data_IF_678198519687
#
_entry.id   IF_678198519687
#
_cell.length_a   1.000
_cell.length_b   1.000
_cell.length_c   1.000
_cell.angle_alpha   90.00
_cell.angle_beta   90.00
_cell.angle_gamma   90.00
#
_symmetry.space_group_name_H-M   'P 1'
#
loop_
_entity.id
_entity.type
_entity.pdbx_description
1 polymer ?
#
# COMPACT_ATOMS: atom_id res chain seq x y z
N UNK A 1 -16.44 58.34 4.40
CA UNK A 1 -15.32 58.54 3.69
C UNK A 1 -14.83 58.01 2.76
N UNK A 2 -14.53 58.48 1.52
CA UNK A 2 -14.04 58.33 0.52
C UNK A 2 -12.47 57.26 0.39
N UNK A 3 -12.66 56.12 -0.51
CA UNK A 3 -11.33 55.15 -0.43
C UNK A 3 -10.17 56.00 -1.24
N UNK A 4 -9.12 55.89 -0.19
CA UNK A 4 -7.60 56.78 -0.80
C UNK A 4 -7.11 56.03 -2.52
N UNK A 5 -7.95 56.18 -3.47
CA UNK A 5 -6.63 55.97 -4.91
C UNK A 5 -5.38 56.25 -4.76
N UNK A 6 -4.46 55.03 -4.47
CA UNK A 6 -3.08 55.32 -4.87
C UNK A 6 -2.84 55.47 -6.04
N UNK A 7 -2.09 56.65 -6.77
CA UNK A 7 -1.36 56.69 -7.97
C UNK A 7 -0.36 55.51 -8.73
N UNK A 8 -0.63 55.00 -10.14
CA UNK A 8 -0.79 54.46 -10.70
C UNK A 8 1.20 55.10 -11.02
N UNK A 9 1.86 54.80 -10.48
CA UNK A 9 3.62 55.10 -11.09
C UNK A 9 3.71 54.40 -12.83
N UNK A 10 3.81 54.59 -13.32
CA UNK A 10 4.53 54.46 -14.95
C UNK A 10 5.83 54.90 -14.89
N UNK A 11 6.81 53.90 -14.71
CA UNK A 11 7.86 53.56 -14.91
C UNK A 11 8.75 53.44 -16.50
N UNK A 12 9.96 54.03 -16.58
CA UNK A 12 10.52 53.90 -18.04
C UNK A 12 10.78 52.32 -18.68
N UNK A 13 10.69 52.20 -19.91
CA UNK A 13 11.38 51.05 -20.24
C UNK A 13 12.85 50.87 -19.77
N UNK A 14 13.56 51.73 -20.11
CA UNK A 14 15.24 51.60 -18.98
C UNK A 14 15.19 50.97 -17.29
N UNK A 15 14.35 52.36 -17.11
CA UNK A 15 13.92 51.76 -15.63
C UNK A 15 13.73 50.46 -14.96
N UNK A 16 12.43 50.12 -15.92
CA UNK A 16 12.10 48.65 -15.36
C UNK A 16 13.27 47.87 -16.28
N UNK A 17 13.72 47.48 -17.07
CA UNK A 17 15.11 46.64 -17.53
C UNK A 17 15.87 46.57 -16.49
N UNK A 18 16.34 47.78 -15.67
CA UNK A 18 17.40 47.74 -14.82
C UNK A 18 16.51 47.18 -13.62
N UNK A 19 15.55 47.18 -13.17
CA UNK A 19 14.71 46.78 -12.26
C UNK A 19 14.62 45.20 -12.09
N UNK A 20 14.30 44.39 -13.30
CA UNK A 20 13.82 43.47 -14.28
C UNK A 20 15.01 42.95 -13.85
N UNK A 21 16.43 42.94 -14.45
CA UNK A 21 17.94 42.58 -13.79
C UNK A 21 18.42 42.56 -12.06
N UNK A 22 17.84 43.58 -12.11
CA UNK A 22 18.15 43.51 -10.57
C UNK A 22 17.28 42.20 -9.61
N UNK A 23 16.15 42.32 -10.05
CA UNK A 23 15.17 41.07 -9.50
C UNK A 23 15.86 40.00 -9.90
N UNK A 24 16.18 39.75 -10.93
CA UNK A 24 16.68 38.09 -11.55
C UNK A 24 18.49 37.77 -10.49
N UNK A 25 18.77 39.24 -10.47
CA UNK A 25 20.18 38.79 -9.66
C UNK A 25 20.26 38.70 -8.35
N UNK A 26 18.88 38.97 -7.42
CA UNK A 26 18.67 38.86 -6.32
C UNK A 26 18.12 37.71 -6.24
N UNK A 27 16.90 37.00 -7.19
CA UNK A 27 16.96 35.78 -7.07
C UNK A 27 17.62 34.77 -7.35
N UNK A 28 18.74 34.43 -8.52
CA UNK A 28 20.13 33.82 -8.55
C UNK A 28 21.08 34.16 -7.29
N UNK A 29 20.95 35.16 -6.37
CA UNK A 29 21.39 35.23 -5.41
C UNK A 29 20.94 33.92 -4.20
N UNK A 30 19.62 34.75 -4.14
CA UNK A 30 18.39 33.72 -3.05
C UNK A 30 18.86 32.41 -3.54
N UNK A 31 18.63 31.75 -4.55
CA UNK A 31 18.43 29.91 -4.80
C UNK A 31 20.05 29.99 -4.77
N UNK A 32 20.67 30.40 -5.11
CA UNK A 32 22.50 30.08 -4.50
C UNK A 32 22.78 29.91 -3.00
N UNK A 33 22.17 31.27 -2.50
CA UNK A 33 22.24 30.61 -0.80
C UNK A 33 21.18 29.84 -0.72
N UNK A 34 20.13 29.02 -1.02
CA UNK A 34 19.35 27.79 -0.65
C UNK A 34 20.36 26.58 -0.64
N UNK A 35 20.52 26.73 -2.31
CA UNK A 35 21.25 25.76 -2.53
C UNK A 35 22.66 25.40 -1.23
N UNK A 36 23.43 26.32 -1.15
CA UNK A 36 24.51 26.47 -0.55
C UNK A 36 24.48 25.69 1.42
N UNK A 37 23.00 26.16 1.61
CA UNK A 37 22.28 26.21 2.66
C UNK A 37 22.07 24.55 2.72
N UNK A 38 21.35 23.76 1.69
CA UNK A 38 21.33 22.40 1.79
C UNK A 38 22.39 21.19 1.68
N UNK A 39 23.68 22.03 1.15
CA UNK A 39 25.01 21.69 0.89
C UNK A 39 25.63 21.45 2.63
N UNK A 40 25.60 22.18 3.54
CA UNK A 40 25.51 22.91 4.73
C UNK A 40 24.92 21.53 5.52
N UNK A 41 23.53 21.06 5.47
CA UNK A 41 22.31 20.42 6.10
C UNK A 41 23.22 19.27 5.42
N UNK A 42 23.81 18.56 4.53
CA UNK A 42 23.91 17.51 3.66
C UNK A 42 25.17 17.16 4.34
N UNK A 43 26.00 17.90 4.32
CA UNK A 43 27.56 17.71 5.39
C UNK A 43 27.56 17.63 6.99
N UNK A 44 26.91 18.40 7.68
CA UNK A 44 26.28 17.78 9.04
C UNK A 44 25.64 16.48 9.35
N UNK A 45 24.90 16.09 8.29
CA UNK A 45 23.92 14.68 8.06
C UNK A 45 25.22 13.90 8.28
N UNK A 46 26.01 13.76 6.98
CA UNK A 46 27.44 12.71 6.91
C UNK A 46 27.77 12.85 7.78
N UNK A 47 28.54 13.69 9.07
CA UNK A 47 29.39 14.27 9.90
C UNK A 47 28.66 13.59 11.34
N UNK A 48 27.45 13.70 11.36
CA UNK A 48 26.25 13.11 12.38
C UNK A 48 26.56 11.52 12.47
N UNK A 49 26.01 11.15 11.33
CA UNK A 49 26.18 9.76 10.69
C UNK A 49 27.57 8.67 10.63
N UNK A 50 28.43 9.13 10.28
CA UNK A 50 29.79 9.36 11.11
C UNK A 50 30.28 9.17 12.57
N UNK A 51 29.94 10.14 12.94
CA UNK A 51 30.47 9.97 14.63
C UNK A 51 29.54 9.34 15.70
N UNK A 52 28.29 8.64 14.91
CA UNK A 52 27.55 7.86 15.71
C UNK A 52 26.93 6.71 15.39
N UNK A 53 27.96 6.27 14.39
CA UNK A 53 27.98 4.98 13.73
C UNK A 53 26.49 4.76 13.18
N UNK A 54 25.75 5.44 12.43
CA UNK A 54 24.55 5.44 11.92
C UNK A 54 24.14 5.57 10.56
N UNK A 55 23.03 5.19 9.61
CA UNK A 55 22.95 5.35 8.48
C UNK A 55 22.73 6.61 7.75
N UNK A 56 23.25 7.26 7.10
CA UNK A 56 23.08 8.90 6.83
C UNK A 56 21.27 9.34 6.50
N UNK A 57 20.93 8.07 5.83
CA UNK A 57 19.06 8.24 5.97
C UNK A 57 18.06 8.13 7.26
N UNK A 58 18.98 7.31 8.30
CA UNK A 58 17.93 7.48 9.34
C UNK A 58 18.51 9.40 10.44
N UNK A 59 19.67 9.25 9.77
CA UNK A 59 19.98 10.76 10.39
C UNK A 59 19.47 11.65 9.95
N UNK A 60 18.98 11.65 8.73
CA UNK A 60 18.35 12.46 7.61
C UNK A 60 16.70 12.89 7.82
N UNK A 61 16.16 11.43 8.13
CA UNK A 61 15.02 11.10 8.40
C UNK A 61 14.74 12.02 9.73
N UNK A 62 16.01 11.32 11.11
CA UNK A 62 15.16 12.63 12.00
C UNK A 62 15.72 13.94 11.97
N UNK A 63 16.67 14.30 10.99
CA UNK A 63 16.49 16.02 10.88
C UNK A 63 15.25 16.31 10.18
N UNK A 64 14.72 15.91 9.35
CA UNK A 64 13.69 16.26 8.19
C UNK A 64 12.22 16.24 8.84
N UNK A 65 12.03 15.23 9.73
CA UNK A 65 10.72 15.15 11.18
C UNK A 65 10.58 16.37 11.85
N UNK A 66 11.74 17.47 11.55
CA UNK A 66 11.78 18.39 11.95
C UNK A 66 12.26 19.45 13.65
N UNK A 67 12.89 20.54 12.94
CA UNK A 67 13.81 21.51 14.02
C UNK A 67 12.19 22.30 14.88
N UNK A 68 11.47 22.19 13.96
CA UNK A 68 9.94 22.97 14.55
C UNK A 68 8.96 22.18 15.33
N UNK A 69 9.30 20.80 15.39
CA UNK A 69 9.01 20.19 16.96
C UNK A 69 9.84 20.02 18.14
N UNK A 70 10.98 20.18 18.05
CA UNK A 70 12.15 20.46 18.96
C UNK A 70 11.51 21.91 19.83
N UNK A 71 11.88 22.93 18.83
CA UNK A 71 11.51 24.23 19.07
C UNK A 71 10.12 25.30 19.95
N UNK A 72 9.31 24.21 18.93
CA UNK A 72 7.83 24.59 19.53
C UNK A 72 7.95 24.26 21.22
N UNK A 73 8.85 23.61 21.60
CA UNK A 73 9.33 23.96 23.14
C UNK A 73 9.15 24.54 24.20
N UNK A 74 9.41 25.79 23.63
CA UNK A 74 9.74 26.54 25.04
C UNK A 74 8.88 27.85 25.32
N UNK A 75 7.31 27.27 24.98
CA UNK A 75 6.20 28.27 25.81
C UNK A 75 6.95 28.30 27.40
N UNK A 76 6.73 29.45 28.04
CA UNK A 76 6.76 29.50 29.11
C UNK A 76 5.76 28.47 30.09
N UNK A 77 6.73 27.31 30.81
CA UNK A 77 5.88 26.65 31.82
C UNK A 77 4.94 27.07 32.44
N UNK A 78 3.53 27.12 32.34
CA UNK A 78 2.88 27.79 33.66
C UNK A 78 2.69 27.07 34.57
N UNK A 79 2.95 27.26 35.53
CA UNK A 79 2.52 26.65 36.76
C UNK A 79 1.37 26.10 37.01
N UNK A 80 0.42 26.74 37.02
CA UNK A 80 -0.82 26.27 36.59
C UNK A 80 -1.31 25.07 35.80
N UNK A 81 -0.35 25.03 34.77
CA UNK A 81 -0.67 24.21 33.95
C UNK A 81 -0.09 22.90 33.79
N UNK A 82 1.47 23.07 35.28
CA UNK A 82 2.00 21.71 35.67
C UNK A 82 1.36 21.43 36.86
N UNK A 83 0.58 22.23 37.61
CA UNK A 83 -0.13 21.73 38.66
C UNK A 83 -1.42 20.65 38.25
N UNK A 84 -1.89 21.24 37.04
CA UNK A 84 -3.29 20.66 36.54
C UNK A 84 -2.70 19.14 35.57
N UNK A 85 -1.77 19.55 35.40
CA UNK A 85 -0.51 18.07 35.02
C UNK A 85 -0.59 17.33 36.10
N UNK A 86 -0.26 17.52 37.35
CA UNK A 86 0.28 16.27 38.12
C UNK A 86 -1.17 15.80 38.95
N UNK A 87 -2.27 16.92 38.80
CA UNK A 87 -3.44 16.32 39.17
C UNK A 87 -4.47 15.42 38.51
N UNK A 88 -4.44 15.68 37.58
CA UNK A 88 -4.86 14.60 36.09
C UNK A 88 -5.02 13.23 36.77
N UNK A 89 -6.39 12.71 37.68
CA UNK A 89 -6.97 11.68 37.47
C UNK A 89 -7.07 10.81 36.23
N UNK A 90 -7.00 9.74 35.50
CA UNK A 90 -7.65 9.60 34.43
C UNK A 90 -9.25 9.98 34.09
N UNK A 91 -9.24 10.58 32.95
CA UNK A 91 -10.57 11.13 32.34
C UNK A 91 -11.43 11.93 32.64
N UNK A 92 -11.11 12.98 33.80
CA UNK A 92 -12.05 13.70 34.16
C UNK A 92 -11.61 15.14 33.18
N UNK A 93 -12.68 15.68 32.91
CA UNK A 93 -13.49 16.94 32.05
C UNK A 93 -12.13 17.66 32.67
N UNK A 94 -10.93 18.97 31.90
CA UNK A 94 -10.53 19.61 32.48
C UNK A 94 -11.29 21.25 33.18
N UNK A 95 -12.54 21.12 32.47
CA UNK A 95 -13.21 22.36 33.30
C UNK A 95 -13.38 21.93 35.12
N UNK A 96 -13.79 20.63 35.23
CA UNK A 96 -13.82 20.24 36.51
C UNK A 96 -12.90 20.18 37.11
N UNK A 97 -12.38 19.65 36.84
CA UNK A 97 -10.29 19.93 37.85
C UNK A 97 -9.97 21.18 38.25
N UNK A 98 -10.37 22.32 37.50
CA UNK A 98 -10.30 23.80 37.52
C UNK A 98 -10.89 24.02 38.18
N UNK A 99 -12.49 23.26 38.49
CA UNK A 99 -13.00 24.09 39.79
C UNK A 99 -12.52 23.19 41.03
N UNK A 100 -12.08 22.27 41.24
CA UNK A 100 -11.72 21.61 42.47
C UNK A 100 -10.72 21.84 43.05
N UNK A 101 -9.93 22.03 42.27
CA UNK A 101 -8.17 22.38 42.80
C UNK A 101 -7.94 23.40 42.26
N UNK A 102 -8.50 25.14 42.21
CA UNK A 102 -8.03 25.98 42.48
C UNK A 102 -7.77 26.60 43.94
N UNK A 103 -8.28 25.92 44.53
CA UNK A 103 -8.30 26.71 46.56
C UNK A 103 -6.98 25.98 46.60
N UNK A 104 -6.24 24.86 46.15
CA UNK A 104 -5.45 23.92 46.86
C UNK A 104 -4.20 24.93 46.01
N UNK A 105 -4.26 25.68 44.37
CA UNK A 105 -3.22 25.95 43.81
C UNK A 105 -2.56 27.37 44.99
N UNK A 106 -3.86 28.36 45.14
CA UNK A 106 -3.32 29.32 45.77
C UNK A 106 -2.47 29.00 47.06
N UNK A 107 -2.97 27.80 47.87
CA UNK A 107 -2.12 27.38 49.49
C UNK A 107 -0.80 27.11 48.71
N UNK A 108 -0.25 26.28 47.75
CA UNK A 108 0.72 25.95 47.66
C UNK A 108 2.06 27.72 47.22
N UNK A 109 3.00 26.88 48.30
CA UNK A 109 4.45 27.54 48.30
C UNK A 109 5.34 27.86 46.85
N UNK A 110 5.92 28.63 47.19
CA UNK A 110 6.68 29.25 46.29
C UNK A 110 7.90 28.20 45.76
N UNK A 111 8.41 27.13 46.66
CA UNK A 111 9.67 26.18 46.54
C UNK A 111 8.60 24.91 45.97
N UNK A 112 7.44 24.60 46.50
CA UNK A 112 6.80 23.42 46.07
C UNK A 112 6.36 24.01 44.41
N UNK A 113 5.84 24.91 44.17
CA UNK A 113 5.57 25.36 42.95
C UNK A 113 6.70 25.52 41.97
N UNK A 114 8.04 25.14 42.24
CA UNK A 114 9.65 25.35 41.58
C UNK A 114 9.78 23.55 41.36
N UNK A 115 9.57 22.78 42.69
CA UNK A 115 9.49 21.36 42.26
C UNK A 115 8.57 20.67 41.68
N UNK A 116 7.39 21.34 41.59
CA UNK A 116 6.68 20.72 40.42
C UNK A 116 6.80 21.44 38.67
N UNK A 117 7.62 22.42 38.42
CA UNK A 117 7.85 22.46 37.75
C UNK A 117 9.30 21.55 36.90
N UNK A 118 10.31 21.31 38.10
CA UNK A 118 11.19 20.50 37.98
C UNK A 118 10.60 19.09 37.25
N UNK A 119 10.09 18.75 38.11
CA UNK A 119 9.62 17.09 38.08
C UNK A 119 8.82 16.75 36.45
N UNK A 120 8.18 18.27 36.21
CA UNK A 120 7.40 18.18 35.55
C UNK A 120 8.17 17.78 33.63
N UNK A 121 9.36 19.15 34.18
CA UNK A 121 10.42 18.84 33.09
C UNK A 121 11.02 17.71 32.92
N UNK A 122 11.42 17.06 33.90
CA UNK A 122 12.34 15.97 33.93
C UNK A 122 11.05 14.37 33.23
N UNK A 123 10.36 14.29 33.65
CA UNK A 123 8.99 13.63 32.76
C UNK A 123 8.27 13.66 31.32
N UNK A 124 8.84 14.98 30.99
CA UNK A 124 8.79 15.85 29.58
C UNK A 124 9.29 15.32 28.83
N UNK A 125 10.96 15.22 29.38
CA UNK A 125 12.30 15.11 28.86
C UNK A 125 12.28 13.12 28.37
N UNK A 126 11.80 12.58 29.25
CA UNK A 126 11.49 10.95 28.85
C UNK A 126 10.25 10.58 28.30
N UNK A 127 9.15 11.51 28.59
CA UNK A 127 8.27 10.96 27.54
C UNK A 127 8.99 11.61 26.18
N UNK A 128 9.65 12.91 25.95
CA UNK A 128 10.32 13.25 24.38
C UNK A 128 11.38 11.67 23.86
N UNK A 129 11.94 11.10 24.75
CA UNK A 129 12.80 9.89 24.24
C UNK A 129 11.78 8.79 23.27
N UNK A 130 10.35 8.87 23.50
CA UNK A 130 9.46 7.94 23.15
C UNK A 130 9.07 8.63 22.13
N UNK A 131 9.51 9.01 20.74
CA UNK A 131 8.69 9.66 20.08
C UNK A 131 7.75 8.70 19.26
N UNK A 132 6.12 8.99 19.24
CA UNK A 132 5.68 8.69 18.35
C UNK A 132 5.00 10.16 17.81
N UNK A 133 5.36 10.62 16.11
CA UNK A 133 3.97 11.15 15.82
C UNK A 133 3.11 10.40 15.53
N UNK A 134 1.97 10.36 15.81
CA UNK A 134 0.69 9.56 15.34
C UNK A 134 0.54 9.31 13.91
N UNK A 135 0.26 8.03 13.89
CA UNK A 135 -0.33 7.66 11.80
C UNK A 135 -1.37 8.46 11.38
N UNK A 136 -1.79 9.12 11.93
CA UNK A 136 -2.98 10.78 11.56
C UNK A 136 -2.20 11.80 11.21
N UNK A 137 -1.44 11.79 12.08
CA UNK A 137 -0.82 13.35 11.60
C UNK A 137 -0.04 13.08 10.52
N UNK A 138 1.12 11.85 9.94
CA UNK A 138 2.03 11.61 9.26
C UNK A 138 0.43 11.49 7.83
N UNK A 139 -0.71 10.86 7.82
CA UNK A 139 -1.46 10.99 6.87
C UNK A 139 -2.29 12.35 6.27
N UNK A 140 -2.06 13.01 7.72
CA UNK A 140 -3.03 14.49 7.03
C UNK A 140 -1.64 15.07 6.10
N UNK A 141 -0.59 15.32 6.65
CA UNK A 141 0.51 16.23 6.41
C UNK A 141 0.88 15.75 4.73
N UNK A 142 0.92 14.23 4.59
CA UNK A 142 1.13 14.04 2.76
C UNK A 142 -0.76 14.59 2.29
N UNK A 143 -1.40 13.97 2.95
CA UNK A 143 -2.62 14.33 1.61
C UNK A 143 -2.89 16.15 2.00
N UNK A 144 -2.40 16.75 2.72
CA UNK A 144 -2.57 18.39 2.13
C UNK A 144 -1.02 18.73 1.58
N UNK A 145 -0.19 18.29 1.42
CA UNK A 145 1.16 18.37 0.84
C UNK A 145 0.87 17.71 -0.95
N UNK A 146 0.28 16.50 -0.83
CA UNK A 146 -0.06 16.00 -2.49
C UNK A 146 -1.41 17.23 -2.98
N UNK A 147 -2.33 17.39 -2.76
CA UNK A 147 -3.50 18.81 -2.65
C UNK A 147 -3.01 19.69 -3.44
N UNK A 148 -1.86 20.08 -2.59
CA UNK A 148 -1.15 21.64 -2.95
C UNK A 148 -0.39 21.12 -4.40
N UNK A 149 0.42 20.21 -4.58
CA UNK A 149 0.82 19.53 -5.51
C UNK A 149 -0.23 19.25 -6.78
N UNK A 150 -0.82 18.51 -6.50
CA UNK A 150 -2.21 18.37 -7.80
C UNK A 150 -2.39 19.94 -8.35
N UNK A 151 -2.87 20.96 -7.54
CA UNK A 151 -3.05 22.23 -7.86
C UNK A 151 -2.40 23.21 -8.47
N UNK A 152 -0.60 22.76 -8.31
CA UNK A 152 0.06 23.15 -8.84
C UNK A 152 0.40 22.72 -10.49
N UNK A 153 -0.08 21.21 -10.68
CA UNK A 153 0.16 20.54 -11.51
C UNK A 153 -1.05 20.98 -12.76
N UNK A 154 -2.23 20.88 -12.36
CA UNK A 154 -3.41 21.73 -13.13
C UNK A 154 -3.22 23.06 -13.58
N UNK A 155 -2.39 23.91 -12.80
CA UNK A 155 -2.17 25.07 -13.03
C UNK A 155 -1.24 24.85 -14.10
N UNK A 156 0.18 23.92 -14.17
CA UNK A 156 0.92 24.07 -14.88
C UNK A 156 0.47 23.36 -16.57
N UNK A 157 -0.86 22.29 -16.33
CA UNK A 157 -1.38 22.02 -17.85
C UNK A 157 -2.38 23.25 -18.20
N UNK A 158 -2.88 23.97 -17.69
CA UNK A 158 -3.99 25.16 -17.73
C UNK A 158 -3.01 26.08 -18.92
N UNK A 159 -1.63 26.57 -18.32
CA UNK A 159 -0.75 27.26 -18.87
C UNK A 159 0.40 26.85 -20.12
N UNK A 160 0.58 25.50 -20.34
CA UNK A 160 0.92 24.77 -21.32
C UNK A 160 0.78 23.78 -21.97
N UNK A 161 -0.21 23.60 -21.41
CA UNK A 161 -1.04 22.02 -22.06
C UNK A 161 0.30 20.73 -21.62
N UNK A 162 1.08 21.26 -20.94
CA UNK A 162 1.59 19.83 -20.15
C UNK A 162 0.69 18.41 -19.72
N UNK A 163 0.39 17.48 -20.58
CA UNK A 163 0.05 16.22 -19.44
C UNK A 163 0.81 15.60 -18.25
N UNK A 164 0.68 15.64 -17.21
CA UNK A 164 1.08 14.98 -16.29
C UNK A 164 0.75 13.59 -14.68
N UNK A 165 1.11 12.93 -15.33
CA UNK A 165 0.85 11.78 -14.09
C UNK A 165 1.92 11.75 -12.98
N UNK A 166 1.26 11.56 -11.33
CA UNK A 166 1.79 11.72 -10.19
C UNK A 166 1.85 10.12 -9.47
N UNK A 167 2.55 9.48 -8.97
CA UNK A 167 2.45 8.35 -8.03
C UNK A 167 3.23 8.45 -7.24
N UNK A 168 2.22 8.27 -6.13
CA UNK A 168 2.79 8.19 -4.63
C UNK A 168 2.73 7.22 -3.52
N UNK A 169 3.40 6.58 -3.40
CA UNK A 169 3.52 5.38 -2.83
C UNK A 169 4.45 5.20 -1.20
N UNK A 170 4.18 4.28 -0.37
CA UNK A 170 4.27 4.47 1.00
C UNK A 170 5.81 3.24 0.58
N UNK A 171 6.89 3.93 0.83
CA UNK A 171 7.76 2.86 1.22
C UNK A 171 8.67 2.23 2.49
N UNK A 172 7.68 1.97 3.18
CA UNK A 172 7.43 1.39 4.53
C UNK A 172 6.10 0.79 4.97
N UNK A 173 6.47 0.30 5.83
CA UNK A 173 5.25 -0.40 6.33
C UNK A 173 4.04 0.18 7.55
N UNK A 174 5.42 1.66 8.04
CA UNK A 174 4.70 2.41 9.36
C UNK A 174 3.17 3.27 9.02
N UNK A 175 2.66 3.66 8.01
CA UNK A 175 2.08 4.48 7.76
C UNK A 175 0.57 3.79 6.72
N UNK A 176 -0.39 3.14 7.50
CA UNK A 176 -1.81 2.21 5.98
C UNK A 176 -1.80 3.79 5.34
N UNK A 177 -0.76 4.25 4.59
CA UNK A 177 -1.47 4.89 3.48
C UNK A 177 -1.54 4.22 1.92
N UNK A 178 -2.62 4.26 1.32
CA UNK A 178 -3.00 3.23 0.04
C UNK A 178 -2.65 4.41 -0.68
N UNK A 179 -1.59 4.03 -1.93
CA UNK A 179 -0.72 4.95 -2.82
C UNK A 179 -1.72 5.71 -3.82
N UNK A 180 -1.58 6.84 -3.66
CA UNK A 180 -2.11 7.67 -4.08
C UNK A 180 -1.35 8.11 -5.84
N UNK A 181 -2.93 8.46 -6.86
CA UNK A 181 -2.52 8.52 -8.26
C UNK A 181 -3.27 9.93 -8.53
N UNK A 182 -2.34 10.67 -9.47
CA UNK A 182 -2.79 11.80 -10.36
C UNK A 182 -2.81 11.78 -11.39
N UNK A 183 -3.28 11.51 -12.38
CA UNK A 183 -3.32 11.22 -13.50
C UNK A 183 -4.37 12.61 -14.44
N UNK A 184 -3.72 13.47 -15.21
CA UNK A 184 -4.58 14.69 -16.00
C UNK A 184 -4.88 13.45 -17.37
N UNK A 185 -6.50 13.99 -18.10
CA UNK A 185 -7.11 13.00 -18.65
C UNK A 185 -6.74 12.56 -20.41
N UNK A 186 -5.59 12.86 -20.51
CA UNK A 186 -4.90 12.15 -21.97
C UNK A 186 -4.12 11.48 -21.41
N UNK A 187 -3.24 11.56 -20.43
CA UNK A 187 -2.03 10.39 -20.00
C UNK A 187 -2.88 9.64 -19.25
N UNK A 188 -3.92 9.56 -18.73
CA UNK A 188 -4.83 8.64 -17.95
C UNK A 188 -5.45 7.37 -19.03
N UNK A 189 -5.85 8.13 -20.04
CA UNK A 189 -6.39 7.54 -21.27
C UNK A 189 -5.29 6.87 -22.11
N UNK A 190 -3.87 7.41 -22.00
CA UNK A 190 -3.59 6.66 -22.58
C UNK A 190 -2.73 5.57 -21.77
N UNK A 191 -2.28 5.46 -20.71
CA UNK A 191 -1.82 4.31 -19.40
C UNK A 191 -3.04 3.47 -19.95
N UNK A 192 -4.38 3.64 -19.83
CA UNK A 192 -5.42 2.69 -19.60
C UNK A 192 -5.39 2.45 -21.48
N UNK A 193 -5.59 3.15 -22.53
CA UNK A 193 -6.18 2.68 -23.74
C UNK A 193 -5.05 1.63 -24.39
N UNK A 194 -3.46 2.73 -24.32
CA UNK A 194 -2.56 2.27 -25.16
C UNK A 194 -1.42 1.18 -24.32
N UNK A 195 -0.97 1.65 -23.12
CA UNK A 195 -0.83 0.67 -22.14
C UNK A 195 -0.90 -0.63 -21.57
N UNK A 196 -2.20 -0.24 -21.83
CA UNK A 196 -3.22 -1.44 -21.24
C UNK A 196 -2.99 -1.62 -19.46
N UNK A 197 -2.77 -0.71 -18.88
CA UNK A 197 -1.94 -0.58 -17.34
C UNK A 197 -3.01 0.59 -16.59
N UNK A 198 -3.76 -0.38 -15.85
CA UNK A 198 -4.27 0.14 -14.39
C UNK A 198 -3.50 1.25 -13.32
N UNK A 199 -3.77 2.32 -13.41
CA UNK A 199 -2.56 3.32 -12.47
C UNK A 199 -3.11 2.74 -10.75
N UNK A 200 -3.77 2.12 -10.79
CA UNK A 200 -3.78 1.80 -9.21
C UNK A 200 -3.30 0.37 -8.81
N UNK A 201 -3.61 -0.36 -10.28
CA UNK A 201 -2.90 -1.97 -10.32
C UNK A 201 -1.02 -1.77 -10.04
N UNK A 202 -0.58 -0.79 -10.97
CA UNK A 202 0.48 -0.27 -11.15
C UNK A 202 1.03 0.48 -9.62
N UNK A 203 0.31 1.25 -9.37
CA UNK A 203 1.04 2.18 -7.67
C UNK A 203 1.12 0.53 -6.66
N UNK A 204 0.04 -0.56 -7.00
CA UNK A 204 0.01 -1.08 -5.88
C UNK A 204 0.89 -1.82 -6.28
N UNK A 205 1.95 -2.70 -7.00
CA UNK A 205 3.01 -3.01 -7.43
C UNK A 205 4.27 -2.34 -7.25
N UNK A 206 4.31 -1.01 -7.52
CA UNK A 206 5.41 -0.44 -7.18
C UNK A 206 5.62 0.13 -5.59
N UNK A 207 4.32 -0.25 -4.51
CA UNK A 207 4.04 -0.82 -3.27
C UNK A 207 4.84 -1.46 -2.65
N UNK A 208 4.11 -2.61 -3.64
CA UNK A 208 4.89 -4.05 -3.22
C UNK A 208 6.26 -4.32 -3.05
N UNK A 209 6.84 -3.78 -4.38
CA UNK A 209 8.33 -3.15 -4.64
C UNK A 209 9.11 -2.71 -3.77
N UNK A 210 8.53 -1.37 -3.44
CA UNK A 210 9.17 -0.26 -2.48
C UNK A 210 9.28 -1.21 -0.92
N UNK A 211 8.50 -2.23 -0.53
CA UNK A 211 8.58 -3.10 0.70
C UNK A 211 9.35 -3.89 0.48
N UNK A 212 8.92 -5.07 -0.51
CA UNK A 212 9.24 -6.30 0.04
C UNK A 212 10.27 -6.95 -1.55
N UNK A 213 10.58 -5.96 -2.40
CA UNK A 213 11.41 -6.15 -3.49
C UNK A 213 10.67 -6.62 -4.60
N UNK A 214 11.25 -6.99 -5.71
CA UNK A 214 10.64 -8.52 -6.55
C UNK A 214 9.83 -9.01 -6.24
N UNK A 215 9.78 -9.96 -5.03
CA UNK A 215 8.42 -10.38 -4.41
C UNK A 215 7.06 -10.00 -3.97
N UNK A 216 7.04 -8.60 -3.75
CA UNK A 216 6.15 -7.22 -3.72
C UNK A 216 5.28 -7.17 -5.24
N UNK A 217 5.73 -7.29 -5.86
CA UNK A 217 5.25 -6.42 -7.56
C UNK A 217 4.99 -7.58 -8.19
N UNK A 218 4.78 -8.62 -7.95
CA UNK A 218 4.81 -10.25 -8.60
C UNK A 218 3.57 -10.01 -7.98
N UNK A 219 2.63 -9.89 -7.39
CA UNK A 219 1.15 -10.57 -6.41
C UNK A 219 -0.02 -9.48 -7.00
N UNK A 220 -0.64 -9.88 -8.33
CA UNK A 220 -1.66 -10.18 -8.79
C UNK A 220 -2.31 -11.33 -8.67
N UNK A 221 -3.63 -11.14 -7.81
CA UNK A 221 -5.09 -12.40 -7.56
C UNK A 221 -5.09 -13.06 -8.92
N UNK A 222 -5.40 -12.08 -9.69
CA UNK A 222 -5.66 -12.95 -11.45
C UNK A 222 -4.40 -13.77 -12.01
N UNK A 223 -3.19 -13.37 -11.78
CA UNK A 223 -1.87 -13.83 -12.34
C UNK A 223 -1.57 -15.18 -10.98
N UNK A 224 -1.83 -15.21 -9.91
CA UNK A 224 -1.79 -15.76 -8.81
C UNK A 224 -2.76 -17.30 -8.96
N UNK A 225 -3.98 -16.86 -9.59
CA UNK A 225 -5.37 -17.89 -9.85
C UNK A 225 -4.83 -18.09 -11.47
N UNK A 226 -4.49 -17.88 -12.33
CA UNK A 226 -3.96 -18.39 -13.18
C UNK A 226 -2.69 -18.93 -12.88
N UNK A 227 -1.73 -18.85 -12.34
CA UNK A 227 -0.49 -19.57 -12.35
C UNK A 227 -0.60 -21.13 -11.60
N UNK A 228 -1.96 -20.69 -10.31
CA UNK A 228 -2.38 -22.05 -9.64
C UNK A 228 -3.33 -23.10 -10.99
N UNK A 229 -4.20 -22.41 -11.55
CA UNK A 229 -4.78 -22.86 -12.63
C UNK A 229 -3.89 -24.14 -13.63
N UNK A 230 -2.75 -23.35 -14.28
CA UNK A 230 -2.06 -23.85 -15.19
C UNK A 230 -1.16 -24.94 -14.06
N UNK A 231 -0.58 -24.31 -12.86
CA UNK A 231 0.03 -25.79 -11.73
C UNK A 231 -0.67 -26.90 -12.11
N UNK A 232 -1.93 -26.87 -11.88
CA UNK A 232 -2.81 -27.76 -11.70
C UNK A 232 -3.39 -28.85 -12.80
N UNK A 233 -3.56 -28.14 -13.85
CA UNK A 233 -3.57 -28.40 -15.28
C UNK A 233 -2.47 -29.24 -15.86
N UNK A 234 -0.82 -29.22 -15.71
CA UNK A 234 0.19 -29.23 -15.70
C UNK A 234 -0.05 -30.95 -14.65
N UNK A 235 0.04 -30.37 -13.60
CA UNK A 235 0.01 -31.75 -12.68
C UNK A 235 -1.05 -33.47 -12.58
N UNK A 236 -1.80 -32.69 -13.07
CA UNK A 236 -3.21 -33.64 -13.78
C UNK A 236 -2.75 -34.44 -14.76
N UNK A 237 -2.21 -33.53 -15.68
CA UNK A 237 -2.25 -34.36 -17.16
C UNK A 237 -0.57 -35.03 -16.71
N UNK A 238 0.81 -34.54 -16.66
CA UNK A 238 1.55 -35.22 -16.02
C UNK A 238 1.45 -36.57 -15.24
N UNK A 239 0.65 -36.31 -14.13
CA UNK A 239 0.47 -37.81 -13.76
C UNK A 239 -0.87 -38.56 -14.05
N UNK A 240 -1.24 -38.35 -15.48
CA UNK A 240 -1.92 -38.68 -16.29
C UNK A 240 -1.35 -39.65 -17.22
N UNK A 241 -0.11 -39.25 -17.44
CA UNK A 241 0.68 -39.40 -18.81
C UNK A 241 1.57 -40.71 -17.71
N UNK A 242 2.13 -40.18 -16.96
CA UNK A 242 2.63 -41.07 -15.79
C UNK A 242 1.91 -42.48 -15.29
N UNK A 243 0.91 -42.58 -15.10
CA UNK A 243 -0.27 -43.44 -14.70
C UNK A 243 -0.52 -44.45 -15.90
N UNK A 244 -0.70 -43.70 -16.97
CA UNK A 244 -1.04 -44.55 -18.60
C UNK A 244 0.09 -45.18 -19.29
N UNK A 245 1.33 -44.41 -19.15
CA UNK A 245 2.09 -44.83 -20.03
C UNK A 245 2.10 -44.24 -20.93
N UNK A 246 1.16 -43.42 -21.63
CA UNK A 246 0.99 -42.89 -23.00
C UNK A 246 1.57 -41.47 -22.83
N UNK A 247 2.26 -41.06 -23.62
CA UNK A 247 2.75 -39.36 -23.54
C UNK A 247 2.00 -38.50 -24.45
N UNK A 248 0.95 -39.23 -24.99
CA UNK A 248 0.10 -38.30 -25.55
C UNK A 248 -1.63 -38.38 -25.02
N UNK A 249 -1.31 -38.74 -23.99
CA UNK A 249 -2.69 -38.86 -22.90
C UNK A 249 -2.55 -37.18 -22.25
N UNK A 250 -4.09 -36.76 -22.34
CA UNK A 250 -4.30 -35.42 -21.86
C UNK A 250 -6.18 -35.46 -21.59
N UNK A 251 -6.05 -34.81 -20.64
CA UNK A 251 -7.97 -34.66 -19.50
C UNK A 251 -8.75 -34.27 -20.66
N UNK A 252 -9.56 -35.15 -20.77
CA UNK A 252 -10.77 -34.29 -21.76
C UNK A 252 -12.22 -34.31 -20.67
N UNK A 253 -12.22 -32.63 -20.29
CA UNK A 253 -13.26 -32.83 -19.05
C UNK A 253 -14.51 -32.97 -20.14
N UNK A 254 -15.14 -32.59 -21.11
CA UNK A 254 -16.25 -32.55 -21.52
C UNK A 254 -16.61 -34.35 -21.87
N UNK A 255 -15.44 -35.34 -22.50
CA UNK A 255 -15.28 -36.39 -22.90
C UNK A 255 -14.98 -37.01 -21.47
N UNK A 256 -14.86 -37.21 -20.57
CA UNK A 256 -14.18 -37.89 -19.14
C UNK A 256 -14.11 -39.01 -19.29
N UNK A 257 -15.73 -39.26 -19.49
CA UNK A 257 -15.91 -40.85 -19.46
C UNK A 257 -15.79 -41.80 -20.37
N UNK A 258 -15.40 -41.33 -21.69
CA UNK A 258 -15.14 -42.00 -22.49
C UNK A 258 -13.74 -41.85 -23.08
N UNK A 259 -13.25 -40.98 -22.79
CA UNK A 259 -11.99 -40.90 -23.54
C UNK A 259 -11.12 -40.72 -22.36
N UNK A 260 -10.78 -40.74 -21.15
CA UNK A 260 -10.21 -41.00 -19.70
C UNK A 260 -10.54 -42.59 -19.01
N UNK A 261 -12.10 -42.28 -18.82
CA UNK A 261 -12.49 -43.66 -17.82
C UNK A 261 -12.17 -44.77 -18.68
N UNK A 262 -12.96 -44.78 -19.85
CA UNK A 262 -13.21 -46.28 -20.57
C UNK A 262 -11.96 -46.31 -21.53
N UNK A 263 -11.43 -44.80 -21.92
CA UNK A 263 -9.89 -45.56 -22.71
C UNK A 263 -8.94 -45.58 -22.13
N UNK A 264 -8.48 -44.96 -21.03
CA UNK A 264 -7.46 -45.13 -20.46
C UNK A 264 -7.27 -46.08 -18.95
N UNK A 265 -8.81 -46.34 -18.40
CA UNK A 265 -9.02 -47.43 -17.33
C UNK A 265 -8.73 -46.54 -16.07
N UNK A 266 -8.84 -45.55 -16.04
CA UNK A 266 -8.10 -44.57 -14.96
C UNK A 266 -9.39 -44.06 -14.47
N UNK A 267 -9.27 -43.01 -13.11
CA UNK A 267 -10.62 -42.25 -12.55
C UNK A 267 -10.03 -41.50 -11.47
N UNK A 268 -10.39 -40.60 -11.19
CA UNK A 268 -9.89 -39.55 -10.54
C UNK A 268 -10.25 -39.86 -9.21
N UNK A 269 -9.65 -40.00 -8.22
CA UNK A 269 -10.36 -40.33 -6.48
C UNK A 269 -9.67 -38.86 -5.60
N UNK A 270 -10.65 -39.18 -4.37
CA UNK A 270 -10.30 -37.90 -3.42
C UNK A 270 -10.45 -36.66 -3.97
N UNK A 271 -11.51 -36.33 -5.17
CA UNK A 271 -11.57 -34.60 -5.47
C UNK A 271 -12.15 -34.29 -4.17
N UNK A 272 -12.06 -32.98 -3.81
CA UNK A 272 -12.98 -32.22 -2.86
C UNK A 272 -14.08 -31.80 -3.44
N UNK A 273 -14.90 -32.31 -2.29
CA UNK A 273 -16.63 -31.71 -2.84
C UNK A 273 -17.37 -30.28 -2.87
N UNK A 274 -16.23 -29.05 -2.06
CA UNK A 274 -16.07 -27.55 -2.57
C UNK A 274 -16.01 -27.54 -3.78
N UNK A 275 -15.25 -28.00 -4.62
CA UNK A 275 -14.53 -27.67 -6.02
C UNK A 275 -15.51 -28.26 -7.29
N UNK A 276 -16.31 -27.77 -7.86
CA UNK A 276 -16.89 -28.45 -9.04
C UNK A 276 -15.97 -29.49 -9.94
N UNK A 277 -16.52 -30.74 -10.07
CA UNK A 277 -16.09 -31.62 -10.84
C UNK A 277 -15.99 -31.43 -12.44
N UNK A 278 -14.89 -29.96 -13.34
CA UNK A 278 -15.39 -29.68 -14.62
C UNK A 278 -14.30 -29.11 -14.62
N UNK A 279 -14.07 -28.65 -15.92
CA UNK A 279 -13.07 -27.49 -16.66
C UNK A 279 -12.55 -26.78 -15.98
N UNK A 280 -11.46 -26.24 -14.80
CA UNK A 280 -11.41 -25.44 -13.87
C UNK A 280 -11.24 -23.71 -14.62
N UNK A 281 -11.12 -23.73 -16.06
CA UNK A 281 -11.12 -22.47 -16.56
C UNK A 281 -12.68 -22.14 -16.37
N UNK A 282 -13.80 -23.19 -16.78
CA UNK A 282 -15.18 -22.46 -17.06
C UNK A 282 -15.80 -22.02 -15.40
N UNK A 283 -15.06 -23.06 -14.55
CA UNK A 283 -15.86 -22.96 -12.91
C UNK A 283 -14.95 -21.95 -12.30
N UNK A 284 -15.34 -20.61 -11.89
CA UNK A 284 -15.07 -19.83 -11.00
C UNK A 284 -14.60 -20.27 -9.50
N UNK A 285 -14.01 -20.91 -9.28
CA UNK A 285 -13.64 -21.35 -7.93
C UNK A 285 -12.47 -20.01 -7.05
N UNK A 286 -12.77 -20.20 -6.00
CA UNK A 286 -11.94 -18.58 -5.19
C UNK A 286 -10.49 -19.43 -5.07
N UNK A 287 -9.73 -18.60 -5.14
CA UNK A 287 -7.98 -18.87 -4.88
C UNK A 287 -8.00 -20.13 -3.49
N UNK A 288 -8.46 -19.53 -2.45
CA UNK A 288 -7.93 -20.53 -1.19
C UNK A 288 -8.16 -21.84 -1.75
N UNK A 289 -9.28 -22.35 -2.55
CA UNK A 289 -10.14 -23.24 -3.00
C UNK A 289 -9.00 -24.15 -4.13
N UNK A 290 -8.38 -23.36 -5.27
CA UNK A 290 -7.48 -23.91 -6.36
C UNK A 290 -5.78 -24.17 -5.25
N UNK A 291 -5.69 -23.52 -4.37
CA UNK A 291 -4.49 -23.69 -3.74
C UNK A 291 -4.71 -25.15 -2.63
N UNK A 292 -5.85 -25.04 -2.46
CA UNK A 292 -6.09 -26.58 -1.55
C UNK A 292 -6.13 -27.93 -2.81
N UNK A 293 -6.91 -27.93 -3.83
CA UNK A 293 -6.66 -28.47 -4.35
C UNK A 293 -5.12 -28.97 -4.76
N UNK A 294 -4.54 -28.15 -5.32
CA UNK A 294 -3.24 -28.13 -5.79
C UNK A 294 -2.67 -29.01 -4.60
N UNK A 295 -2.43 -28.15 -3.24
CA UNK A 295 -1.89 -29.46 -2.29
C UNK A 295 -2.14 -30.56 -2.18
N UNK A 296 -3.55 -30.64 -2.58
CA UNK A 296 -4.13 -31.99 -2.55
C UNK A 296 -3.85 -33.28 -3.47
N UNK A 297 -3.27 -32.56 -4.60
CA UNK A 297 -2.40 -33.30 -5.85
C UNK A 297 -1.21 -33.60 -5.44
N UNK A 298 -0.69 -32.54 -5.10
CA UNK A 298 0.88 -32.38 -4.34
C UNK A 298 1.09 -33.94 -3.12
N UNK A 299 0.01 -33.75 -2.48
CA UNK A 299 0.31 -34.90 -1.38
C UNK A 299 -0.33 -36.17 -1.53
N UNK A 300 -0.77 -36.33 -3.24
CA UNK A 300 -1.21 -37.73 -3.43
C UNK A 300 -2.58 -37.47 -2.79
N UNK A 301 -3.26 -36.93 -1.87
CA UNK A 301 -4.65 -37.44 -1.74
C UNK A 301 -5.73 -37.10 -2.45
N UNK A 302 -5.69 -36.39 -3.62
CA UNK A 302 -6.30 -36.21 -4.54
C UNK A 302 -5.47 -37.01 -5.71
N UNK A 303 -5.71 -38.28 -6.28
CA UNK A 303 -4.60 -38.54 -7.54
C UNK A 303 -5.51 -39.82 -8.07
N UNK A 304 -4.57 -40.13 -9.82
CA UNK A 304 -5.18 -41.08 -10.72
C UNK A 304 -5.20 -42.49 -10.14
N UNK A 305 -6.41 -43.12 -9.95
CA UNK A 305 -7.03 -44.69 -9.36
C UNK A 305 -6.70 -45.63 -11.09
N UNK A 306 -6.20 -46.80 -11.12
CA UNK A 306 -6.15 -47.74 -11.93
C UNK A 306 -6.95 -48.43 -11.41
N UNK A 307 -8.10 -48.48 -12.46
CA UNK A 307 -9.65 -49.29 -12.56
C UNK A 307 -9.00 -51.03 -12.40
N UNK A 308 -9.35 -51.67 -11.79
CA UNK A 308 -9.49 -53.04 -12.34
C UNK A 308 -10.84 -53.35 -13.18
N UNK A 309 -11.00 -54.26 -13.59
CA UNK A 309 -12.07 -54.49 -14.72
C UNK A 309 -13.10 -54.63 -13.89
N UNK A 310 -13.25 -55.33 -12.67
CA UNK A 310 -14.49 -55.25 -12.10
C UNK A 310 -15.13 -54.08 -11.47
N UNK A 311 -13.89 -53.03 -10.99
CA UNK A 311 -14.49 -51.77 -10.98
C UNK A 311 -14.57 -50.66 -11.75
N UNK A 312 -14.51 -50.93 -13.14
CA UNK A 312 -14.62 -50.20 -14.17
C UNK A 312 -16.48 -50.86 -15.02
N UNK A 313 -16.57 -51.68 -14.58
CA UNK A 313 -17.51 -52.33 -14.54
C UNK A 313 -18.91 -52.23 -14.18
N UNK A 314 -18.43 -51.81 -12.74
CA UNK A 314 -19.15 -51.19 -12.11
C UNK A 314 -19.81 -49.71 -11.96
N UNK A 315 -17.88 -48.75 -12.11
CA UNK A 315 -18.34 -47.95 -13.08
C UNK A 315 -19.14 -47.35 -14.35
N UNK A 316 -19.20 -48.10 -14.51
CA UNK A 316 -19.68 -48.10 -16.17
C UNK A 316 -21.24 -48.52 -16.31
N UNK A 317 -21.69 -49.37 -15.18
CA UNK A 317 -23.22 -49.54 -14.87
C UNK A 317 -23.49 -48.06 -13.91
N UNK A 318 -23.06 -47.62 -13.20
CA UNK A 318 -23.51 -46.20 -12.88
C UNK A 318 -23.29 -45.06 -13.77
N UNK A 319 -22.67 -45.21 -15.02
CA UNK A 319 -22.82 -43.96 -15.81
C UNK A 319 -23.85 -44.73 -16.80
N UNK A 320 -24.32 -45.40 -17.36
CA UNK A 320 -25.00 -46.05 -17.40
C UNK A 320 -26.71 -45.67 -16.87
N UNK A 321 -26.63 -45.56 -15.48
CA UNK A 321 -28.00 -45.44 -14.62
C UNK A 321 -28.30 -43.96 -14.95
N UNK A 322 -27.27 -43.28 -14.96
CA UNK A 322 -27.19 -41.76 -14.50
C UNK A 322 -27.60 -41.61 -15.81
N UNK A 323 -27.27 -41.75 -16.88
CA UNK A 323 -27.61 -41.33 -18.40
C UNK A 323 -29.17 -42.07 -19.15
N UNK A 324 -29.37 -43.38 -18.37
CA UNK A 324 -31.08 -43.45 -18.42
C UNK A 324 -31.75 -42.66 -17.60
N UNK A 325 -31.49 -42.15 -16.39
CA UNK A 325 -32.28 -41.25 -15.41
C UNK A 325 -32.39 -39.67 -16.16
N UNK A 326 -31.36 -39.55 -16.85
CA UNK A 326 -31.15 -38.15 -17.65
C UNK A 326 -30.69 -36.81 -16.50
N UNK A 327 -29.69 -37.60 -15.47
CA UNK A 327 -28.78 -36.50 -15.40
C UNK A 327 -27.63 -36.19 -15.47
N UNK A 328 -27.13 -36.81 -16.36
CA UNK A 328 -26.15 -36.87 -17.19
C UNK A 328 -26.26 -36.75 -18.65
N UNK A 329 -26.38 -35.57 -19.65
CA UNK A 329 -26.40 -35.33 -21.40
C UNK A 329 -25.17 -36.30 -21.68
N UNK A 330 -26.04 -37.08 -22.56
CA UNK A 330 -25.00 -37.64 -23.52
C UNK A 330 -24.46 -37.05 -23.99
N UNK A 331 -23.20 -36.83 -24.58
CA UNK A 331 -22.24 -36.25 -25.21
C UNK A 331 -21.57 -36.64 -26.40
N UNK A 332 -22.11 -37.77 -26.43
CA UNK A 332 -21.63 -38.89 -27.75
C UNK A 332 -22.30 -38.27 -29.36
N UNK A 333 -23.58 -37.12 -29.05
CA UNK A 333 -24.33 -37.35 -30.44
C UNK A 333 -24.09 -35.28 -30.68
N UNK A 334 -22.96 -34.77 -31.08
CA UNK A 334 -23.04 -33.86 -31.90
C UNK A 334 -21.61 -34.36 -32.97
N UNK A 335 -22.02 -34.62 -34.16
CA UNK A 335 -21.61 -34.46 -35.50
C UNK A 335 -20.73 -33.24 -35.37
#
# INVERSE_FOLDING_TARGET
>A
MQPRIRPKVILSKEACSILNANRQTKSRQFKVALDNAWDQIDDATKTIASAHHKSVRRVQNDLYIGHGILRSRHSKLNVWNVFCWKKKPGQHALKQLVREHKAEYYTLSKEEQQDLVKEYAEQKLTKMTGFHTSTKSKINDITQTLKAVENELNSLNCRTGAETILYVMCGSTDPPLRGVTFAMEGVQHFMQSVMSIDNQDLISKMEGFAVQGMRGAAKNHKQRVSDVHSSICDIINCTLREVTGDSDAKMQWAYYFWNVVQHHQVVIEGWPENVPFANLSKVSSALPELEMLLRKWELGTTHWKTLTDKDFEKIHLEHNEKLESGEIEDTHRRI
#
